data_IF_388898426836
#
_entry.id   IF_388898426836
#
_cell.length_a   1.000
_cell.length_b   1.000
_cell.length_c   1.000
_cell.angle_alpha   90.00
_cell.angle_beta   90.00
_cell.angle_gamma   90.00
#
_symmetry.space_group_name_H-M   'P 1'
#
loop_
_entity.id
_entity.type
_entity.pdbx_description
1 polymer ?
#
# COMPACT_ATOMS: atom_id res chain seq x y z
N UNK A 1 8.56 -7.86 -1.88
CA UNK A 1 9.09 -9.60 -1.15
C UNK A 1 9.69 -8.94 -0.22
N UNK A 2 9.72 -9.04 0.92
CA UNK A 2 10.50 -8.67 2.02
C UNK A 2 11.84 -9.08 2.22
N UNK A 3 12.64 -8.91 2.61
CA UNK A 3 13.60 -9.13 3.47
C UNK A 3 13.94 -8.97 4.44
N UNK A 4 14.13 -9.75 5.72
CA UNK A 4 14.06 -9.60 7.30
C UNK A 4 15.78 -9.78 7.80
N UNK A 5 16.02 -8.88 8.51
CA UNK A 5 17.41 -9.16 8.89
C UNK A 5 17.59 -8.82 10.66
N UNK A 6 17.78 -9.71 11.30
CA UNK A 6 18.36 -9.58 12.84
C UNK A 6 19.30 -8.33 13.40
N UNK A 7 18.80 -7.94 14.44
CA UNK A 7 20.31 -7.07 14.45
C UNK A 7 20.65 -7.18 15.49
N UNK A 8 21.85 -8.27 15.88
CA UNK A 8 22.31 -8.51 17.03
C UNK A 8 22.83 -7.38 18.42
N UNK A 9 22.00 -5.66 18.59
CA UNK A 9 22.13 -5.20 19.55
C UNK A 9 21.37 -5.92 21.01
N UNK A 10 21.41 -4.61 21.99
CA UNK A 10 20.78 -5.16 22.85
C UNK A 10 19.98 -3.66 23.16
N UNK A 11 18.64 -3.44 23.56
CA UNK A 11 17.66 -4.83 23.22
C UNK A 11 17.98 -5.58 21.22
N UNK A 12 17.73 -6.42 21.22
CA UNK A 12 17.68 -6.99 20.08
C UNK A 12 16.78 -6.45 18.87
N UNK A 13 17.59 -5.94 17.67
CA UNK A 13 16.99 -5.34 16.47
C UNK A 13 16.36 -6.10 15.84
N UNK A 14 15.47 -5.02 15.22
CA UNK A 14 15.10 -6.46 13.22
C UNK A 14 14.60 -5.24 12.37
N UNK A 15 15.21 -5.14 11.22
CA UNK A 15 15.10 -4.58 9.95
C UNK A 15 14.58 -5.03 9.02
N UNK A 16 13.68 -4.12 8.11
CA UNK A 16 13.09 -5.24 6.90
C UNK A 16 13.11 -4.17 5.62
N UNK A 17 13.51 -5.15 4.82
CA UNK A 17 13.74 -4.00 3.34
C UNK A 17 13.37 -4.56 2.08
N UNK A 18 13.74 -4.20 1.30
CA UNK A 18 12.77 -4.58 0.26
C UNK A 18 13.82 -5.71 -0.33
N UNK A 19 13.37 -6.72 -1.55
CA UNK A 19 14.41 -7.64 -2.26
C UNK A 19 14.15 -6.86 -3.49
N UNK A 20 15.13 -7.05 -3.99
CA UNK A 20 14.90 -6.73 -6.03
C UNK A 20 13.43 -7.33 -6.74
N UNK A 21 12.92 -8.39 -6.20
CA UNK A 21 12.05 -8.59 -5.97
C UNK A 21 10.81 -7.38 -5.55
N UNK A 22 11.34 -7.42 -4.58
CA UNK A 22 9.79 -6.06 -4.17
C UNK A 22 9.84 -4.69 -4.88
N UNK A 23 11.57 -4.56 -4.74
CA UNK A 23 11.76 -3.02 -5.97
C UNK A 23 11.11 -3.31 -6.98
N UNK A 24 11.40 -4.28 -7.70
CA UNK A 24 10.17 -4.29 -8.86
C UNK A 24 8.57 -4.41 -9.10
N UNK A 25 8.15 -4.24 -7.68
CA UNK A 25 6.49 -4.23 -7.55
C UNK A 25 6.85 -2.18 -7.21
N UNK A 26 7.72 -1.24 -7.26
CA UNK A 26 7.57 -0.25 -7.15
C UNK A 26 6.66 0.36 -8.48
N UNK A 27 7.03 0.23 -9.77
CA UNK A 27 6.46 0.66 -10.47
C UNK A 27 5.04 0.14 -10.92
N UNK A 28 4.63 -0.86 -11.07
CA UNK A 28 3.33 -1.47 -10.63
C UNK A 28 2.77 -0.54 -10.18
N UNK A 29 3.00 -0.57 -9.23
CA UNK A 29 1.94 0.17 -7.76
C UNK A 29 1.97 1.42 -8.41
N UNK A 30 3.33 2.00 -8.38
CA UNK A 30 3.02 3.70 -8.95
C UNK A 30 2.03 4.04 -9.88
N UNK A 31 1.49 2.96 -10.75
CA UNK A 31 0.85 3.66 -11.90
C UNK A 31 -0.71 3.05 -11.36
N UNK A 32 -0.82 1.69 -10.20
CA UNK A 32 -1.85 2.10 -9.69
C UNK A 32 -2.23 2.99 -8.89
N UNK A 33 -1.50 3.89 -8.03
CA UNK A 33 -1.55 4.50 -7.15
C UNK A 33 -1.45 6.11 -7.64
N UNK A 34 -1.36 6.39 -9.12
CA UNK A 34 -1.02 7.46 -9.82
C UNK A 34 -2.68 7.39 -9.99
N UNK A 35 -3.49 6.66 -10.52
CA UNK A 35 -4.52 5.80 -11.28
C UNK A 35 -5.61 6.06 -10.34
N UNK A 36 -5.27 5.79 -8.98
CA UNK A 36 -5.88 5.49 -7.69
C UNK A 36 -6.35 7.47 -7.27
N UNK A 37 -5.57 8.18 -7.26
CA UNK A 37 -5.37 9.78 -6.84
C UNK A 37 -5.94 10.34 -7.95
N UNK A 38 -5.87 9.99 -9.24
CA UNK A 38 -6.74 10.72 -10.54
C UNK A 38 -8.04 10.49 -10.15
N UNK A 39 -8.25 9.19 -9.98
CA UNK A 39 -9.86 8.96 -9.86
C UNK A 39 -10.61 9.13 -8.36
N UNK A 40 -9.69 9.65 -7.41
CA UNK A 40 -10.21 9.52 -5.95
C UNK A 40 -11.74 9.81 -6.10
N UNK A 41 -11.72 11.24 -6.53
CA UNK A 41 -12.98 11.97 -6.01
C UNK A 41 -14.21 10.78 -6.58
N UNK A 42 -14.22 10.29 -7.68
CA UNK A 42 -15.11 9.42 -8.63
C UNK A 42 -15.08 8.10 -7.22
N UNK A 43 -14.28 7.46 -7.10
CA UNK A 43 -14.50 6.00 -5.95
C UNK A 43 -15.39 7.02 -4.66
N UNK A 44 -14.91 7.99 -3.94
CA UNK A 44 -14.99 8.64 -3.20
C UNK A 44 -16.59 8.86 -3.33
N UNK A 45 -17.37 9.23 -4.79
CA UNK A 45 -18.72 9.54 -4.38
C UNK A 45 -19.46 8.08 -4.64
N UNK A 46 -18.81 7.15 -5.27
CA UNK A 46 -19.32 5.60 -5.39
C UNK A 46 -19.74 5.02 -4.18
N UNK A 47 -18.88 4.96 -3.43
CA UNK A 47 -18.74 4.89 -1.90
C UNK A 47 -19.40 5.38 -0.97
N UNK A 48 -19.79 6.65 -1.49
CA UNK A 48 -21.09 7.38 -0.80
C UNK A 48 -22.66 7.12 -0.88
N UNK A 49 -22.62 6.69 -2.56
CA UNK A 49 -24.13 6.40 -2.89
C UNK A 49 -24.22 4.87 -2.47
N UNK A 50 -23.14 4.12 -2.74
CA UNK A 50 -23.21 3.00 -1.63
C UNK A 50 -23.61 2.77 -0.16
N UNK A 51 -22.86 3.68 0.45
CA UNK A 51 -23.34 3.84 2.06
C UNK A 51 -24.86 4.56 2.65
N UNK A 52 -25.07 5.04 1.49
CA UNK A 52 -26.52 5.62 1.48
C UNK A 52 -27.25 4.87 1.43
N UNK A 53 -27.22 4.17 0.22
CA UNK A 53 -28.27 3.03 -0.18
C UNK A 53 -28.05 1.35 1.16
N UNK A 54 -27.37 1.62 1.79
CA UNK A 54 -27.19 0.50 2.98
C UNK A 54 -27.21 0.66 4.17
N UNK A 55 -27.55 2.15 4.36
CA UNK A 55 -27.94 3.06 5.51
C UNK A 55 -29.14 3.21 5.80
N UNK A 56 -29.87 2.73 4.70
CA UNK A 56 -31.14 3.35 4.70
C UNK A 56 -31.88 2.19 4.63
#
# INVERSE_FOLDING_TARGET
MIRRTVLATSPVGVEYSLTPLGESLREPFGHLYAWTVEHSAEIQSCQRAYDNRVGA
#
